data_IF_934719207626
#
_entry.id   IF_934719207626
#
_cell.length_a   1.000
_cell.length_b   1.000
_cell.length_c   1.000
_cell.angle_alpha   90.00
_cell.angle_beta   90.00
_cell.angle_gamma   90.00
#
_symmetry.space_group_name_H-M   'P 1'
#
loop_
_entity.id
_entity.type
_entity.pdbx_description
1 polymer ?
#
# COMPACT_ATOMS: atom_id res chain seq x y z
N UNK A 1 -0.69 12.50 -11.99
CA UNK A 1 0.02 11.39 -11.48
C UNK A 1 -0.60 10.21 -11.61
N UNK A 2 -0.41 8.80 -12.35
CA UNK A 2 -0.65 7.64 -12.53
C UNK A 2 -0.93 6.69 -11.33
N UNK A 3 -2.21 6.29 -11.20
CA UNK A 3 -2.85 5.67 -10.00
C UNK A 3 -2.12 4.12 -9.91
N UNK A 4 -0.82 3.96 -9.81
CA UNK A 4 -0.47 2.34 -9.23
C UNK A 4 -1.54 1.14 -8.98
N UNK A 5 -2.54 1.78 -8.73
CA UNK A 5 -3.81 0.17 -8.84
C UNK A 5 -4.40 0.08 -9.64
N UNK A 6 -4.59 1.17 -10.66
CA UNK A 6 -5.46 0.96 -11.61
C UNK A 6 -4.52 -0.04 -12.82
N UNK A 7 -5.25 -1.15 -12.97
CA UNK A 7 -4.77 -2.19 -13.87
C UNK A 7 -5.13 -2.09 -15.26
N UNK A 8 -5.48 -0.73 -15.64
CA UNK A 8 -5.80 -0.64 -17.11
C UNK A 8 -6.21 -1.55 -18.30
N UNK A 9 -6.98 -2.39 -17.55
CA UNK A 9 -7.06 -3.36 -18.97
C UNK A 9 -7.99 -3.27 -20.26
N UNK A 10 -7.82 -3.84 -21.09
CA UNK A 10 -8.48 -4.07 -22.49
C UNK A 10 -9.85 -4.02 -22.32
N UNK A 11 -10.25 -4.98 -21.61
CA UNK A 11 -11.89 -5.33 -21.03
C UNK A 11 -12.47 -4.10 -19.74
N UNK A 12 -13.31 -3.36 -19.61
CA UNK A 12 -13.58 -2.87 -18.42
C UNK A 12 -14.03 -3.60 -17.44
N UNK A 13 -15.15 -4.42 -18.00
CA UNK A 13 -15.47 -5.58 -16.83
C UNK A 13 -14.46 -6.47 -16.42
N UNK A 14 -13.11 -6.87 -17.03
CA UNK A 14 -12.13 -7.69 -16.53
C UNK A 14 -11.60 -6.84 -15.75
N UNK A 15 -11.37 -5.82 -15.65
CA UNK A 15 -10.62 -4.39 -15.14
C UNK A 15 -11.51 -4.65 -14.09
N UNK A 16 -12.86 -3.98 -13.73
CA UNK A 16 -13.60 -4.09 -12.85
C UNK A 16 -13.74 -4.97 -11.64
N UNK A 17 -13.79 -6.56 -12.45
CA UNK A 17 -13.44 -7.88 -11.53
C UNK A 17 -12.32 -7.76 -10.77
N UNK A 18 -11.26 -7.88 -11.40
CA UNK A 18 -10.27 -7.88 -10.43
C UNK A 18 -9.50 -7.13 -9.77
N UNK A 19 -9.92 -5.44 -9.91
CA UNK A 19 -9.54 -4.81 -8.95
C UNK A 19 -10.63 -4.80 -7.89
N UNK A 20 -11.76 -5.19 -7.75
CA UNK A 20 -12.70 -5.31 -6.61
C UNK A 20 -12.13 -6.67 -5.95
N UNK A 21 -11.45 -7.74 -6.69
CA UNK A 21 -11.54 -9.37 -6.05
C UNK A 21 -10.18 -8.96 -5.49
N UNK A 22 -8.90 -8.23 -5.92
CA UNK A 22 -7.90 -7.73 -4.98
C UNK A 22 -7.86 -6.34 -4.18
N UNK A 23 -9.36 -6.15 -4.09
CA UNK A 23 -9.48 -4.63 -3.08
C UNK A 23 -8.44 -3.59 -3.83
N UNK A 24 -8.03 -3.56 -5.02
CA UNK A 24 -7.54 -2.94 -5.72
C UNK A 24 -8.48 -0.84 -5.98
N UNK A 25 -9.83 -1.01 -5.87
CA UNK A 25 -10.52 -0.06 -6.12
C UNK A 25 -10.39 0.55 -4.52
N UNK A 26 -10.10 0.40 -3.35
CA UNK A 26 -10.10 0.51 -2.41
C UNK A 26 -8.52 1.67 -1.80
N UNK A 27 -7.52 1.01 -2.68
CA UNK A 27 -6.21 1.32 -2.24
C UNK A 27 -6.07 2.41 -3.64
N UNK A 28 -6.58 2.47 -4.55
CA UNK A 28 -6.94 3.74 -5.56
C UNK A 28 -7.59 4.54 -5.13
N UNK A 29 -8.72 4.93 -3.87
CA UNK A 29 -9.41 5.83 -3.53
C UNK A 29 -8.63 6.20 -2.35
N UNK A 30 -7.59 5.37 -1.51
CA UNK A 30 -7.21 5.44 -0.80
C UNK A 30 -5.37 6.52 -1.06
N UNK A 31 -5.15 5.94 -2.11
CA UNK A 31 -4.20 6.90 -3.10
C UNK A 31 -4.37 8.30 -3.77
N UNK A 32 -5.49 8.16 -3.71
CA UNK A 32 -6.35 9.59 -4.11
C UNK A 32 -6.74 10.43 -3.42
N UNK A 33 -6.91 10.06 -2.17
CA UNK A 33 -7.35 10.65 -0.75
C UNK A 33 -6.21 11.03 0.12
N UNK A 34 -5.28 10.58 -0.54
CA UNK A 34 -3.83 11.34 0.48
C UNK A 34 -3.86 12.22 0.68
N UNK A 35 -3.22 12.67 1.80
CA UNK A 35 -2.97 14.07 2.05
C UNK A 35 -1.94 14.57 1.39
N UNK A 36 -1.64 15.58 0.79
CA UNK A 36 -0.30 16.03 0.17
C UNK A 36 0.94 16.47 0.82
N UNK A 37 2.10 16.19 0.38
CA UNK A 37 3.19 16.92 0.82
C UNK A 37 3.68 15.25 2.18
N UNK A 38 2.87 14.37 2.40
CA UNK A 38 3.76 13.39 2.94
C UNK A 38 4.68 12.40 2.27
N UNK A 39 6.17 12.61 3.41
CA UNK A 39 6.91 11.51 3.08
C UNK A 39 6.44 10.03 3.19
N UNK A 40 7.48 8.93 2.56
CA UNK A 40 6.99 7.92 2.14
C UNK A 40 6.90 7.22 3.36
N UNK A 41 7.13 7.51 5.22
CA UNK A 41 6.53 6.89 6.12
C UNK A 41 5.35 7.35 6.34
N UNK A 42 5.19 8.33 6.80
CA UNK A 42 3.93 8.70 6.79
C UNK A 42 2.75 8.35 6.00
N UNK A 43 3.10 8.46 4.59
CA UNK A 43 2.32 7.44 3.43
C UNK A 43 2.21 6.04 3.69
N UNK A 44 3.16 5.89 3.95
CA UNK A 44 2.98 3.89 4.86
C UNK A 44 2.11 4.14 6.25
N UNK A 45 2.09 4.92 6.86
CA UNK A 45 0.97 4.83 7.87
C UNK A 45 -0.25 5.16 7.46
N UNK A 46 -0.41 6.45 6.93
CA UNK A 46 -1.96 6.18 6.42
C UNK A 46 -2.82 5.30 5.86
N UNK A 47 -2.22 4.33 4.69
CA UNK A 47 -2.33 3.36 3.86
C UNK A 47 -2.53 2.51 4.95
N UNK A 48 -1.41 2.31 5.77
CA UNK A 48 -1.94 0.96 6.89
C UNK A 48 -3.17 1.42 8.19
N UNK A 49 -3.18 2.49 7.88
CA UNK A 49 -4.98 2.75 8.64
C UNK A 49 -5.95 3.04 8.36
N UNK A 50 -5.80 3.48 7.13
CA UNK A 50 -7.11 3.20 6.18
C UNK A 50 -7.33 1.60 5.92
N UNK A 51 -6.42 1.08 5.63
CA UNK A 51 -6.55 -0.49 5.35
C UNK A 51 -7.24 -1.33 6.65
N UNK A 52 -7.19 -0.18 7.83
CA UNK A 52 -7.49 -1.27 9.08
C UNK A 52 -6.10 -2.48 9.76
N UNK A 53 -5.17 -2.01 9.16
CA UNK A 53 -3.71 -3.22 9.83
C UNK A 53 -3.39 -2.64 10.69
N UNK A 54 -3.37 -3.08 12.08
CA UNK A 54 -2.96 -2.93 13.22
C UNK A 54 -1.20 -4.14 13.14
N UNK A 55 -0.01 -3.43 13.42
CA UNK A 55 1.03 -4.17 13.57
C UNK A 55 1.17 -3.85 15.07
N UNK A 56 1.47 -5.61 15.44
CA UNK A 56 1.43 -6.47 16.56
C UNK A 56 2.90 -7.08 16.59
N UNK A 57 3.47 -5.97 17.59
CA UNK A 57 5.28 -6.68 17.69
C UNK A 57 5.20 -7.53 18.82
N UNK A 58 5.04 -8.94 18.74
CA UNK A 58 5.21 -9.71 19.49
C UNK A 58 6.74 -9.88 20.27
N UNK A 59 7.56 -10.00 19.55
CA UNK A 59 9.03 -9.52 20.33
C UNK A 59 9.60 -8.61 19.54
N UNK A 60 9.98 -7.43 20.17
CA UNK A 60 10.46 -6.04 19.90
C UNK A 60 12.09 -6.59 19.44
N UNK A 61 12.76 -7.36 20.30
CA UNK A 61 14.19 -7.81 20.34
C UNK A 61 14.57 -8.74 17.94
N UNK A 62 13.16 -8.84 18.22
CA UNK A 62 13.45 -9.47 16.75
C UNK A 62 13.59 -8.40 15.85
N UNK A 63 13.20 -7.00 16.03
CA UNK A 63 13.28 -5.82 15.31
C UNK A 63 15.12 -5.40 14.86
N UNK A 64 15.42 -5.97 16.15
CA UNK A 64 16.91 -5.78 16.22
C UNK A 64 18.41 -6.73 14.82
N UNK A 65 17.07 -7.84 14.70
CA UNK A 65 18.00 -8.63 13.99
C UNK A 65 17.58 -8.67 12.34
N UNK A 66 16.76 -7.61 12.16
CA UNK A 66 16.18 -7.06 10.49
C UNK A 66 17.35 -6.46 10.00
N UNK A 67 18.07 -7.10 9.10
CA UNK A 67 19.11 -5.88 8.61
C UNK A 67 18.77 -4.23 8.17
N UNK A 68 19.21 -3.50 8.69
CA UNK A 68 19.08 -2.34 8.02
C UNK A 68 19.71 -2.04 7.02
N UNK A 69 20.67 -3.02 6.53
CA UNK A 69 21.49 -2.71 4.79
C UNK A 69 21.66 -3.83 4.23
N UNK A 70 21.11 -3.76 3.06
CA UNK A 70 21.39 -4.78 1.95
C UNK A 70 22.16 -4.59 0.99
N UNK A 71 22.79 -5.46 0.17
CA UNK A 71 23.09 -5.62 -1.08
C UNK A 71 22.97 -4.21 -1.60
N UNK A 72 23.29 -2.99 -2.48
CA UNK A 72 22.87 -2.73 -2.99
C UNK A 72 22.84 -3.01 -4.85
N UNK A 73 21.52 -3.48 -5.37
CA UNK A 73 21.84 -4.07 -6.69
C UNK A 73 22.11 -3.02 -7.63
#
# INVERSE_FOLDING_TARGET
MTDPFDLNLKSPLLTSLINRTLGLDVMSKMYDARPPGLDTKAFLQYALDVVGVTLQVNNQDNLDKIPRKGPLL
#
